data_IF_712130357863
#
_entry.id   IF_712130357863
#
_cell.length_a   1.000
_cell.length_b   1.000
_cell.length_c   1.000
_cell.angle_alpha   90.00
_cell.angle_beta   90.00
_cell.angle_gamma   90.00
#
_symmetry.space_group_name_H-M   'P 1'
#
loop_
_entity.id
_entity.type
_entity.pdbx_description
1 polymer ?
#
# COMPACT_ATOMS: atom_id res chain seq x y z
N UNK A 1 26.97 12.11 -6.50
CA UNK A 1 26.82 11.50 -8.02
C UNK A 1 25.37 10.69 -7.93
N UNK A 2 25.14 11.19 -9.25
CA UNK A 2 23.99 10.25 -9.70
C UNK A 2 22.92 10.11 -9.53
N UNK A 3 21.38 11.02 -9.20
CA UNK A 3 20.40 10.45 -9.39
C UNK A 3 20.18 10.26 -10.80
N UNK A 4 19.79 8.97 -11.00
CA UNK A 4 19.41 8.06 -12.01
C UNK A 4 18.93 7.05 -11.70
N UNK A 5 17.60 7.01 -11.68
CA UNK A 5 16.56 5.91 -11.69
C UNK A 5 16.04 5.25 -10.44
N UNK A 6 15.58 5.86 -9.83
CA UNK A 6 14.51 4.47 -8.95
C UNK A 6 13.47 4.41 -10.24
N UNK A 7 13.63 3.53 -10.90
CA UNK A 7 12.88 2.95 -11.94
C UNK A 7 12.95 1.20 -12.23
N UNK A 8 12.85 1.08 -10.15
CA UNK A 8 12.81 -0.35 -9.84
C UNK A 8 11.76 -0.74 -9.04
N UNK A 9 11.22 -2.12 -8.96
CA UNK A 9 10.10 -2.07 -9.08
C UNK A 9 9.67 -1.87 -7.37
N UNK A 10 10.69 -1.51 -6.46
CA UNK A 10 10.87 -1.42 -5.13
C UNK A 10 10.77 0.35 -4.75
N UNK A 11 11.31 1.04 -6.03
CA UNK A 11 10.23 2.62 -5.82
C UNK A 11 9.02 2.69 -5.84
N UNK A 12 8.33 1.62 -7.24
CA UNK A 12 6.67 1.41 -7.04
C UNK A 12 6.08 1.32 -5.31
N UNK A 13 6.85 0.18 -4.88
CA UNK A 13 5.96 -0.37 -3.73
C UNK A 13 6.32 0.88 -2.81
N UNK A 14 7.11 1.49 -2.37
CA UNK A 14 7.66 2.75 -1.65
C UNK A 14 6.84 3.95 -1.38
N UNK A 15 6.38 4.07 -2.99
CA UNK A 15 5.29 5.13 -3.48
C UNK A 15 3.66 4.81 -2.23
N UNK A 16 3.61 4.05 -2.94
CA UNK A 16 2.23 3.13 -2.16
C UNK A 16 2.26 3.26 -0.71
N UNK A 17 2.96 2.94 -0.03
CA UNK A 17 2.99 2.88 1.61
C UNK A 17 2.94 4.15 1.90
N UNK A 18 4.07 4.82 1.49
CA UNK A 18 4.20 6.36 1.63
C UNK A 18 3.07 7.01 1.84
N UNK A 19 3.05 6.87 0.66
CA UNK A 19 1.75 7.92 0.57
C UNK A 19 -0.19 7.36 1.44
N UNK A 20 0.09 6.07 1.54
CA UNK A 20 -1.12 5.48 2.23
C UNK A 20 -0.79 5.85 3.54
N UNK A 21 0.34 6.37 4.27
CA UNK A 21 -0.01 6.37 5.92
C UNK A 21 -0.05 7.87 6.15
N UNK A 22 0.60 8.84 4.94
CA UNK A 22 0.06 9.89 4.71
C UNK A 22 -1.22 10.71 4.88
N UNK A 23 -1.78 10.34 4.12
CA UNK A 23 -3.12 10.31 3.39
C UNK A 23 -4.46 9.12 3.90
N UNK A 24 -5.29 9.69 4.54
CA UNK A 24 -6.46 8.65 5.02
C UNK A 24 -7.11 8.06 4.19
N UNK A 25 -7.21 6.68 3.95
CA UNK A 25 -8.50 5.86 3.24
C UNK A 25 -9.55 6.21 3.63
N UNK A 26 -10.33 6.90 2.97
CA UNK A 26 -11.34 7.42 3.03
C UNK A 26 -12.51 6.26 3.01
N UNK A 27 -13.39 6.20 3.97
CA UNK A 27 -13.91 5.09 4.34
C UNK A 27 -15.89 5.24 3.58
N UNK A 28 -15.59 4.86 2.13
CA UNK A 28 -16.95 4.56 1.28
C UNK A 28 -17.97 3.99 1.62
N UNK A 29 -17.66 2.92 2.41
CA UNK A 29 -18.26 1.92 2.36
C UNK A 29 -18.05 0.82 1.26
N UNK A 30 -17.33 0.87 0.50
CA UNK A 30 -16.36 0.39 -0.62
C UNK A 30 -15.52 -0.64 -0.35
N UNK A 31 -15.65 -1.92 -0.19
CA UNK A 31 -14.19 -2.93 0.38
C UNK A 31 -13.01 -2.73 -1.45
N UNK A 32 -12.59 -1.83 -1.14
CA UNK A 32 -11.43 -1.42 -2.43
C UNK A 32 -10.53 -2.62 -2.59
N UNK A 33 -10.09 -3.72 -1.67
CA UNK A 33 -9.51 -4.84 -1.77
C UNK A 33 -10.03 -5.72 -2.64
N UNK A 34 -11.96 -6.06 -2.92
CA UNK A 34 -12.14 -6.92 -3.33
C UNK A 34 -12.69 -6.53 -4.29
N UNK A 35 -12.56 -5.41 -5.27
CA UNK A 35 -12.75 -4.79 -6.62
C UNK A 35 -11.80 -5.68 -7.35
N UNK A 36 -12.43 -6.07 -8.52
CA UNK A 36 -11.89 -6.19 -9.37
C UNK A 36 -10.93 -5.00 -9.89
N UNK A 37 -9.51 -5.88 -11.31
CA UNK A 37 -8.99 -4.25 -11.74
C UNK A 37 -9.56 -3.27 -12.00
N UNK A 38 -10.25 -3.91 -13.34
CA UNK A 38 -11.05 -2.82 -14.25
C UNK A 38 -12.02 -2.11 -13.29
N UNK A 39 -12.99 -2.61 -12.56
CA UNK A 39 -14.17 -1.78 -11.69
C UNK A 39 -13.16 -0.48 -11.02
N UNK A 40 -11.93 -1.20 -10.22
CA UNK A 40 -11.14 -0.40 -9.61
C UNK A 40 -10.92 1.03 -10.40
N UNK A 41 -9.97 0.90 -11.29
CA UNK A 41 -9.77 1.38 -12.60
C UNK A 41 -10.56 2.64 -13.16
N UNK A 42 -11.96 2.20 -13.04
CA UNK A 42 -12.61 3.09 -13.79
C UNK A 42 -13.67 3.40 -13.13
N UNK A 43 -13.88 3.23 -11.90
CA UNK A 43 -14.81 4.38 -10.53
C UNK A 43 -14.01 5.19 -10.22
N UNK A 44 -14.98 6.89 -10.77
CA UNK A 44 -14.63 7.96 -10.70
C UNK A 44 -14.47 8.86 -8.76
N UNK A 45 -15.36 7.99 -8.26
CA UNK A 45 -15.47 7.98 -6.80
C UNK A 45 -13.73 7.68 -6.08
N UNK A 46 -13.59 6.41 -6.39
CA UNK A 46 -11.70 6.11 -6.03
C UNK A 46 -11.12 6.29 -6.16
N UNK A 47 -10.77 6.64 -7.77
CA UNK A 47 -9.73 7.51 -8.63
C UNK A 47 -9.32 8.80 -7.60
N UNK A 48 -10.33 9.59 -6.87
CA UNK A 48 -9.95 10.68 -6.57
C UNK A 48 -9.29 10.09 -5.02
N UNK A 49 -9.45 9.54 -4.29
CA UNK A 49 -8.39 9.05 -3.19
C UNK A 49 -6.65 9.35 -3.38
N UNK A 50 -6.31 9.84 -2.64
CA UNK A 50 -4.52 9.59 -3.03
C UNK A 50 -3.99 8.34 -2.85
N UNK A 51 -4.16 7.52 -2.43
CA UNK A 51 -3.53 6.24 -2.30
C UNK A 51 -3.80 5.54 -3.55
N UNK A 52 -5.23 5.32 -4.13
CA UNK A 52 -5.96 5.30 -5.20
C UNK A 52 -4.95 5.70 -6.37
N UNK A 53 -4.77 6.87 -6.13
CA UNK A 53 -4.03 7.57 -7.26
C UNK A 53 -2.58 7.30 -8.06
N UNK A 54 -2.04 7.16 -6.34
CA UNK A 54 -0.65 6.30 -6.41
C UNK A 54 -0.92 4.80 -7.14
N UNK A 55 -1.47 4.07 -7.09
CA UNK A 55 -1.80 2.74 -7.12
C UNK A 55 -2.09 2.92 -8.69
N UNK A 56 -3.18 3.26 -9.25
CA UNK A 56 -3.32 3.84 -10.47
C UNK A 56 -2.26 4.26 -11.27
N UNK A 57 -1.15 5.13 -10.93
CA UNK A 57 -0.40 5.80 -11.67
C UNK A 57 0.81 4.72 -11.87
N UNK A 58 0.85 4.16 -10.93
CA UNK A 58 1.63 2.36 -10.94
C UNK A 58 1.37 1.83 -12.03
N UNK A 59 -0.12 1.63 -12.49
CA UNK A 59 -1.04 0.66 -12.79
C UNK A 59 -0.88 0.92 -14.94
N UNK A 60 -0.41 2.24 -15.06
CA UNK A 60 -0.40 3.02 -16.15
C UNK A 60 0.80 2.03 -16.81
N UNK A 61 1.84 1.49 -16.29
CA UNK A 61 2.59 1.05 -16.92
C UNK A 61 2.78 -0.60 -17.23
N UNK A 62 1.96 -0.97 -16.79
CA UNK A 62 1.11 -2.58 -16.87
C UNK A 62 1.60 -3.29 -15.51
N UNK A 63 0.13 -3.47 -14.82
CA UNK A 63 0.54 -3.77 -13.23
C UNK A 63 0.13 -5.47 -13.57
N UNK A 64 1.16 -5.92 -13.08
CA UNK A 64 0.98 -7.75 -13.17
C UNK A 64 0.31 -8.03 -12.20
N UNK A 65 -0.46 -9.28 -12.21
CA UNK A 65 -1.51 -9.98 -10.92
C UNK A 65 -0.38 -9.82 -9.72
N UNK A 66 0.22 -10.17 -9.66
CA UNK A 66 1.55 -10.00 -8.29
C UNK A 66 1.36 -8.50 -7.84
N UNK A 67 1.54 -7.16 -8.68
CA UNK A 67 1.80 -5.82 -8.25
C UNK A 67 0.24 -5.34 -7.46
N UNK A 68 -0.99 -6.49 -8.25
CA UNK A 68 -2.45 -5.83 -8.26
C UNK A 68 -2.69 -6.96 -6.60
N UNK A 69 -2.14 -8.13 -6.64
CA UNK A 69 -2.51 -8.65 -5.26
C UNK A 69 -1.54 -8.15 -3.70
N UNK A 70 -0.57 -7.21 -4.66
CA UNK A 70 0.02 -6.75 -3.32
C UNK A 70 -0.60 -5.60 -2.82
N UNK A 71 -0.87 -4.55 -3.79
CA UNK A 71 -1.90 -3.22 -3.88
C UNK A 71 -2.74 -3.49 -2.71
N UNK A 72 -3.09 -4.96 -2.90
CA UNK A 72 -5.08 -5.44 -2.04
C UNK A 72 -4.35 -4.98 -0.77
N UNK A 73 -3.34 -6.02 -0.52
CA UNK A 73 -2.37 -6.15 0.78
C UNK A 73 -2.06 -4.74 1.20
N UNK A 74 -1.66 -3.95 0.94
CA UNK A 74 -1.06 -2.85 1.50
C UNK A 74 -2.77 -1.84 1.68
N UNK A 75 -3.72 -1.58 0.67
CA UNK A 75 -5.00 -1.11 0.96
C UNK A 75 -5.94 -1.50 2.39
N UNK A 76 -5.60 -2.97 2.38
CA UNK A 76 -6.45 -3.57 3.27
C UNK A 76 -5.92 -2.91 5.12
N UNK A 77 -4.18 -3.21 5.05
CA UNK A 77 -3.24 -2.78 5.77
C UNK A 77 -3.62 -1.62 6.39
N UNK A 78 -3.53 -0.47 5.52
CA UNK A 78 -3.82 1.14 5.55
C UNK A 78 -5.58 1.08 6.02
N UNK A 79 -6.64 0.25 5.70
CA UNK A 79 -7.83 0.71 6.57
C UNK A 79 -7.87 -0.02 7.70
N UNK A 80 -6.91 -1.05 7.88
CA UNK A 80 -7.40 -1.24 9.57
C UNK A 80 -6.19 -0.27 10.11
N UNK A 81 -5.10 0.27 9.55
CA UNK A 81 -4.17 1.67 10.79
C UNK A 81 -5.01 2.38 10.67
N UNK A 82 -6.24 3.28 9.30
CA UNK A 82 -6.65 4.00 9.57
C UNK A 82 -7.83 4.25 10.20
N UNK A 83 -8.63 2.88 10.05
CA UNK A 83 -9.91 2.70 10.92
C UNK A 83 -9.59 1.99 11.99
N UNK A 84 -8.75 1.26 12.88
CA UNK A 84 -8.40 0.15 13.44
C UNK A 84 -8.25 1.30 15.44
N UNK A 85 -8.21 0.50 15.82
CA UNK A 85 -8.02 0.77 17.80
C UNK A 85 -6.72 2.00 18.01
N UNK A 86 -6.04 1.82 17.29
CA UNK A 86 -4.87 3.30 17.22
C UNK A 86 -5.43 4.57 18.14
N UNK A 87 -5.31 5.27 19.18
CA UNK A 87 -5.72 6.66 19.18
C UNK A 87 -5.31 7.35 18.83
N UNK A 88 -5.71 8.73 18.62
CA UNK A 88 -5.42 9.72 17.69
C UNK A 88 -3.84 10.11 18.08
N UNK A 89 -3.16 10.06 19.29
CA UNK A 89 -2.49 10.26 19.63
C UNK A 89 -0.89 9.21 19.41
N UNK A 90 -1.59 7.95 19.53
CA UNK A 90 -0.98 6.86 19.30
C UNK A 90 -0.30 7.21 17.23
N UNK A 91 -1.34 7.29 16.61
CA UNK A 91 -1.04 7.17 15.11
C UNK A 91 -0.38 8.90 14.82
N UNK A 92 -0.18 9.53 15.65
CA UNK A 92 0.50 11.33 15.31
C UNK A 92 2.15 10.81 15.81
N UNK A 93 1.99 9.97 17.42
CA UNK A 93 3.88 9.69 17.65
C UNK A 93 3.85 9.05 16.41
N UNK A 94 3.19 8.02 15.97
CA UNK A 94 4.39 6.91 14.79
C UNK A 94 4.25 7.85 13.55
N UNK A 95 3.46 8.27 13.23
CA UNK A 95 3.64 9.49 12.10
C UNK A 95 5.00 10.69 11.97
N UNK A 96 4.95 11.19 12.97
CA UNK A 96 6.09 11.97 13.48
C UNK A 96 7.20 11.47 13.56
N UNK A 97 7.45 10.18 13.86
CA UNK A 97 8.41 9.43 13.79
C UNK A 97 8.65 9.08 12.37
N UNK A 98 7.88 8.55 11.73
CA UNK A 98 7.69 7.72 10.68
C UNK A 98 8.25 9.15 9.36
N UNK A 99 7.87 9.96 9.44
CA UNK A 99 8.52 11.42 8.94
C UNK A 99 9.28 11.58 9.17
N UNK A 100 10.20 11.97 10.12
CA UNK A 100 10.94 12.87 10.65
C UNK A 100 12.38 12.17 10.77
N UNK A 101 12.25 10.52 10.76
CA UNK A 101 13.51 9.67 10.93
C UNK A 101 13.35 8.89 9.55
N UNK A 102 14.42 9.00 8.71
CA UNK A 102 15.08 8.22 7.41
C UNK A 102 14.48 6.84 7.64
N UNK A 103 15.92 6.39 8.69
CA UNK A 103 16.16 4.99 9.10
C UNK A 103 15.13 4.45 9.64
N UNK A 104 13.97 4.83 10.04
CA UNK A 104 12.44 4.13 10.93
C UNK A 104 11.61 4.10 8.92
N UNK A 105 11.83 5.09 8.69
CA UNK A 105 10.82 4.97 7.42
C UNK A 105 11.00 4.02 6.31
N UNK A 106 12.24 3.88 6.15
CA UNK A 106 12.85 2.71 5.47
C UNK A 106 12.93 1.63 6.05
N UNK A 107 12.98 1.14 7.33
CA UNK A 107 12.51 -0.06 7.62
C UNK A 107 11.26 -0.11 8.06
N UNK A 108 10.23 0.36 8.30
CA UNK A 108 9.31 0.13 8.03
C UNK A 108 8.54 -0.22 6.94
N UNK A 109 8.84 0.44 5.70
CA UNK A 109 8.49 0.50 3.92
C UNK A 109 9.26 -1.04 3.45
N UNK A 110 10.36 -1.47 4.36
CA UNK A 110 10.92 -2.65 3.96
C UNK A 110 10.18 -3.81 4.50
N UNK A 111 10.03 -3.43 5.78
CA UNK A 111 8.86 -4.68 6.44
C UNK A 111 7.90 -4.96 5.79
N UNK A 112 6.96 -3.49 5.65
CA UNK A 112 5.71 -4.12 4.90
C UNK A 112 5.79 -4.50 3.49
N UNK A 113 6.63 -4.20 2.64
CA UNK A 113 7.20 -4.90 1.58
C UNK A 113 7.45 -6.57 1.85
N UNK A 114 8.20 -6.46 2.50
CA UNK A 114 8.64 -8.16 2.77
C UNK A 114 7.18 -9.11 3.38
N UNK A 115 6.78 -8.41 4.37
CA UNK A 115 5.58 -9.19 4.50
C UNK A 115 4.60 -9.36 3.72
N UNK A 116 4.37 -8.25 3.26
CA UNK A 116 3.17 -8.59 2.42
C UNK A 116 3.37 -8.71 0.98
N UNK A 117 4.48 -9.32 0.29
CA UNK A 117 4.90 -9.45 -0.54
C UNK A 117 5.68 -11.62 -0.53
N UNK A 118 6.32 -11.51 0.68
CA UNK A 118 6.75 -12.77 0.73
C UNK A 118 6.13 -13.81 1.84
N UNK A 119 5.55 -13.81 2.55
CA UNK A 119 5.23 -14.10 3.98
C UNK A 119 3.56 -14.45 3.80
N UNK A 120 2.76 -13.94 3.27
CA UNK A 120 0.81 -14.51 2.79
C UNK A 120 1.34 -15.68 1.58
N UNK A 121 1.75 -15.53 0.43
CA UNK A 121 1.83 -16.52 -0.79
C UNK A 121 2.17 -17.79 -0.35
N UNK A 122 3.73 -17.86 0.60
CA UNK A 122 3.81 -19.14 0.91
C UNK A 122 2.90 -19.58 1.72
N UNK A 123 2.50 -19.12 2.80
CA UNK A 123 1.46 -19.81 3.84
C UNK A 123 0.53 -20.07 3.48
N UNK A 124 -0.36 -19.23 2.02
CA UNK A 124 -1.79 -19.11 1.77
C UNK A 124 -1.17 -20.57 0.65
N UNK A 125 0.25 -20.63 -0.42
CA UNK A 125 0.09 -21.82 -1.19
C UNK A 125 0.08 -23.11 -0.37
N UNK A 126 1.21 -23.16 1.02
CA UNK A 126 0.87 -24.33 1.91
C UNK A 126 -0.50 -24.41 1.98
N UNK A 127 -1.34 -24.05 2.49
CA UNK A 127 -3.00 -24.36 2.84
C UNK A 127 -3.72 -24.97 1.69
N UNK A 128 -3.41 -24.19 0.60
CA UNK A 128 -4.24 -24.69 -0.88
C UNK A 128 -3.79 -26.00 -1.13
N UNK A 129 -2.48 -26.21 -1.31
CA UNK A 129 -1.86 -27.66 -0.99
C UNK A 129 -2.02 -28.88 -0.20
N UNK A 130 -3.10 -28.91 0.94
CA UNK A 130 -3.53 -29.40 1.60
C UNK A 130 -5.10 -29.64 1.21
#
# INVERSE_FOLDING_TARGET
MSNEKKSTQEGKYEDIVTVGFVNPIVNTGIDYAEMGIDAFMTNDVIKEIPIIKTIASVVKVGLSIKEWTFAKKIIKFLEQYHLGYLTENEKEAFLNKYQSDTKYKEKIVSFLITINDKYFETKQSEIAGN
#
